data_IF_222325657008
#
_entry.id   IF_222325657008
#
_cell.length_a   1.000
_cell.length_b   1.000
_cell.length_c   1.000
_cell.angle_alpha   90.00
_cell.angle_beta   90.00
_cell.angle_gamma   90.00
#
_symmetry.space_group_name_H-M   'P 1'
#
loop_
_entity.id
_entity.type
_entity.pdbx_description
1 polymer ?
#
# COMPACT_ATOMS: atom_id res chain seq x y z
N UNK A 1 -34.37 7.49 35.11
CA UNK A 1 -33.48 8.29 35.60
C UNK A 1 -31.97 7.14 35.27
N UNK A 2 -32.15 5.81 35.56
CA UNK A 2 -30.72 5.38 34.90
C UNK A 2 -30.62 5.01 33.84
N UNK A 3 -32.31 4.61 33.61
CA UNK A 3 -31.58 4.20 31.62
C UNK A 3 -31.56 5.80 30.69
N UNK A 4 -32.05 6.60 31.21
CA UNK A 4 -31.32 8.44 30.60
C UNK A 4 -29.69 8.53 30.79
N UNK A 5 -29.30 8.06 32.31
CA UNK A 5 -28.11 8.37 32.30
C UNK A 5 -26.92 7.22 31.49
N UNK A 6 -27.39 6.29 31.33
CA UNK A 6 -26.80 4.75 30.42
C UNK A 6 -26.99 5.81 29.04
N UNK A 7 -28.01 5.81 28.39
CA UNK A 7 -28.54 6.69 27.32
C UNK A 7 -27.33 7.58 26.82
N UNK A 8 -27.27 8.62 27.65
CA UNK A 8 -26.26 9.99 27.90
C UNK A 8 -24.61 9.29 27.64
N UNK A 9 -24.19 8.04 28.41
CA UNK A 9 -23.00 7.12 28.31
C UNK A 9 -22.43 7.12 27.04
N UNK A 10 -23.60 6.38 26.33
CA UNK A 10 -23.23 5.44 25.19
C UNK A 10 -23.49 6.35 23.70
N UNK A 11 -24.03 7.81 24.20
CA UNK A 11 -23.97 8.82 23.25
C UNK A 11 -22.39 9.46 23.35
N UNK A 12 -22.22 9.65 24.65
CA UNK A 12 -20.76 9.94 24.63
C UNK A 12 -19.75 9.23 23.88
N UNK A 13 -19.71 7.67 24.25
CA UNK A 13 -18.63 6.59 23.98
C UNK A 13 -18.52 7.15 22.50
N UNK A 14 -19.91 6.81 21.85
CA UNK A 14 -20.08 6.73 20.55
C UNK A 14 -19.14 8.21 19.84
N UNK A 15 -19.41 9.05 20.29
CA UNK A 15 -19.20 10.58 19.82
C UNK A 15 -17.98 10.67 20.02
N UNK A 16 -17.09 10.22 20.86
CA UNK A 16 -15.42 10.02 21.74
C UNK A 16 -15.23 9.38 20.41
N UNK A 17 -15.62 7.85 19.99
CA UNK A 17 -14.98 6.93 18.97
C UNK A 17 -15.17 8.08 17.88
N UNK A 18 -16.32 8.29 17.18
CA UNK A 18 -16.40 9.24 15.77
C UNK A 18 -15.27 10.01 16.07
N UNK A 19 -14.67 10.92 17.35
CA UNK A 19 -14.08 12.01 17.05
C UNK A 19 -12.86 11.48 17.15
N UNK A 20 -12.13 10.03 17.47
CA UNK A 20 -10.50 9.39 17.87
C UNK A 20 -11.16 9.19 16.23
N UNK A 21 -12.04 8.35 15.54
CA UNK A 21 -11.77 8.76 14.16
C UNK A 21 -11.49 9.17 13.07
N UNK A 22 -12.18 10.19 12.98
CA UNK A 22 -11.87 11.28 12.26
C UNK A 22 -10.48 12.13 12.29
N UNK A 23 -10.36 12.07 13.50
CA UNK A 23 -8.99 12.78 13.83
C UNK A 23 -7.08 11.85 13.54
N UNK A 24 -7.98 10.38 13.44
CA UNK A 24 -7.01 10.05 12.80
C UNK A 24 -7.05 9.87 11.31
N UNK A 25 -8.07 10.44 10.51
CA UNK A 25 -8.43 10.60 9.17
C UNK A 25 -8.80 9.37 8.66
N UNK A 26 -9.86 8.80 9.76
CA UNK A 26 -10.55 7.59 8.71
C UNK A 26 -11.73 8.06 7.86
N UNK A 27 -11.98 9.19 7.78
CA UNK A 27 -12.64 10.01 6.66
C UNK A 27 -12.14 10.81 5.21
N UNK A 28 -10.92 10.59 5.41
CA UNK A 28 -9.88 11.03 4.54
C UNK A 28 -10.42 10.20 3.36
N UNK A 29 -10.80 11.36 2.08
CA UNK A 29 -11.05 10.37 1.08
C UNK A 29 -9.54 10.10 0.25
N UNK A 30 -10.32 8.95 -0.08
CA UNK A 30 -8.66 8.13 -1.46
C UNK A 30 -8.77 9.24 -2.69
N UNK A 31 -7.48 10.16 -2.91
CA UNK A 31 -7.75 10.70 -4.09
C UNK A 31 -6.76 10.04 -4.82
N UNK A 32 -7.19 10.29 -6.02
CA UNK A 32 -7.38 9.22 -7.58
C UNK A 32 -7.09 10.15 -8.77
N UNK A 33 -5.56 9.68 -9.20
CA UNK A 33 -5.56 11.02 -10.20
C UNK A 33 -4.25 9.78 -11.47
N UNK A 34 -4.93 10.11 -12.32
CA UNK A 34 -3.07 9.61 -13.75
C UNK A 34 -2.44 10.55 -13.37
N UNK A 35 -1.03 9.69 -13.24
CA UNK A 35 0.15 10.21 -13.14
C UNK A 35 1.09 9.48 -13.89
N UNK A 36 1.99 10.26 -15.20
CA UNK A 36 3.04 10.21 -15.66
C UNK A 36 4.29 9.92 -14.92
N UNK A 37 4.56 8.76 -14.00
CA UNK A 37 6.05 8.19 -13.36
C UNK A 37 7.06 7.53 -14.40
N UNK A 38 6.69 7.68 -15.59
CA UNK A 38 7.85 7.11 -16.76
C UNK A 38 8.51 6.18 -16.25
N UNK A 39 9.30 5.19 -16.44
CA UNK A 39 10.02 4.24 -15.98
C UNK A 39 10.21 3.83 -14.45
N UNK A 40 9.71 3.03 -13.69
CA UNK A 40 9.98 2.82 -12.23
C UNK A 40 10.56 1.49 -12.43
N UNK A 41 12.44 1.86 -11.75
CA UNK A 41 12.97 1.22 -11.65
C UNK A 41 13.02 0.62 -9.99
N UNK A 42 12.65 -0.72 -9.82
CA UNK A 42 12.43 -1.35 -8.28
C UNK A 42 13.92 -2.26 -8.11
N UNK A 43 14.31 -2.46 -7.36
CA UNK A 43 15.26 -3.80 -6.88
C UNK A 43 15.11 -3.89 -5.54
N UNK A 44 14.99 -4.91 -5.21
CA UNK A 44 14.57 -5.71 -3.93
C UNK A 44 14.40 -7.49 -3.80
N UNK A 45 13.87 -8.12 -2.72
CA UNK A 45 13.89 -9.59 -2.68
C UNK A 45 12.05 -9.88 -3.04
N UNK A 46 12.47 -10.65 -4.08
CA UNK A 46 11.08 -11.99 -4.40
C UNK A 46 10.81 -12.93 -3.12
N UNK A 47 9.44 -12.79 -2.57
CA UNK A 47 9.19 -13.55 -1.73
C UNK A 47 8.27 -14.83 -2.18
N UNK A 48 8.17 -16.47 -2.11
CA UNK A 48 7.07 -16.81 -1.89
C UNK A 48 7.25 -17.85 -1.17
N UNK A 49 5.84 -18.10 -0.33
CA UNK A 49 5.39 -18.75 1.40
C UNK A 49 4.77 -18.56 1.83
N UNK A 50 4.75 -18.37 3.04
CA UNK A 50 3.26 -17.91 3.89
C UNK A 50 3.77 -16.79 4.90
N UNK A 51 2.57 -15.93 4.89
CA UNK A 51 2.84 -15.04 6.03
C UNK A 51 3.54 -14.64 6.98
N UNK A 52 3.58 -16.22 7.65
CA UNK A 52 4.18 -16.46 8.83
C UNK A 52 5.87 -17.17 8.74
N UNK A 53 6.13 -16.93 7.39
CA UNK A 53 7.57 -17.29 7.37
C UNK A 53 8.28 -16.30 7.59
N UNK A 54 9.64 -16.81 8.48
CA UNK A 54 10.44 -15.52 9.25
C UNK A 54 11.29 -15.10 8.09
N UNK A 55 11.90 -16.09 6.75
CA UNK A 55 12.20 -14.94 5.45
C UNK A 55 11.63 -14.21 5.40
N UNK A 56 9.96 -13.91 4.81
CA UNK A 56 9.37 -12.87 4.84
C UNK A 56 9.37 -11.61 5.82
N UNK A 57 9.40 -11.88 7.19
CA UNK A 57 9.93 -10.85 7.83
C UNK A 57 11.33 -10.08 7.77
N UNK A 58 11.99 -11.10 7.48
CA UNK A 58 13.64 -10.74 7.35
C UNK A 58 13.29 -9.38 5.97
N UNK A 59 12.98 -10.33 4.68
CA UNK A 59 12.77 -9.54 3.59
C UNK A 59 11.93 -8.14 3.83
N UNK A 60 11.12 -7.92 4.70
CA UNK A 60 11.14 -6.65 5.40
C UNK A 60 11.86 -5.65 6.04
N UNK A 61 12.43 -6.53 6.98
CA UNK A 61 13.47 -6.02 7.71
C UNK A 61 14.28 -5.67 6.75
N UNK A 62 15.07 -6.15 5.88
CA UNK A 62 16.05 -5.49 5.44
C UNK A 62 15.89 -4.50 4.23
N UNK A 63 14.92 -4.36 3.71
CA UNK A 63 14.29 -3.07 3.06
C UNK A 63 13.63 -2.09 3.94
N UNK A 64 13.61 -2.19 4.93
CA UNK A 64 12.73 -1.09 6.19
C UNK A 64 14.25 -0.53 6.72
N UNK A 65 15.40 -1.21 6.93
CA UNK A 65 16.68 -0.84 7.31
C UNK A 65 17.21 -0.10 6.43
N UNK A 66 17.55 -0.61 5.37
CA UNK A 66 18.05 0.34 3.74
C UNK A 66 17.01 1.52 3.46
N UNK A 67 16.03 1.39 4.08
CA UNK A 67 14.87 2.87 3.55
C UNK A 67 15.13 3.83 4.90
N UNK A 68 15.24 3.15 6.02
CA UNK A 68 15.55 4.42 7.17
C UNK A 68 17.39 5.00 7.26
N UNK A 69 17.99 4.27 6.30
CA UNK A 69 19.45 4.24 6.62
C UNK A 69 19.46 5.78 5.22
N UNK A 70 18.49 5.55 4.10
CA UNK A 70 18.48 6.44 2.85
C UNK A 70 17.64 7.69 3.08
N UNK A 71 18.05 8.72 2.88
CA UNK A 71 17.37 9.41 2.66
C UNK A 71 16.57 9.63 1.50
N UNK A 72 15.31 9.98 1.78
CA UNK A 72 13.99 10.16 0.64
C UNK A 72 13.82 8.86 -0.18
N UNK A 73 14.16 7.30 0.11
CA UNK A 73 13.64 6.32 -0.43
C UNK A 73 12.39 5.77 0.52
N UNK A 74 12.01 5.12 -0.27
CA UNK A 74 10.63 4.31 -0.01
C UNK A 74 10.49 3.15 -0.31
N UNK A 75 9.71 2.28 0.36
CA UNK A 75 9.57 0.83 0.45
C UNK A 75 8.08 0.75 -0.62
N UNK A 76 8.89 -0.16 -1.79
CA UNK A 76 7.78 -0.63 -2.48
C UNK A 76 7.17 -2.45 -2.03
N UNK A 77 6.31 -2.23 -2.49
CA UNK A 77 5.46 -3.95 -2.22
C UNK A 77 4.71 -4.02 -3.69
N UNK A 78 4.93 -5.47 -4.02
CA UNK A 78 3.94 -5.88 -5.27
C UNK A 78 3.42 -7.05 -4.84
N UNK A 79 2.13 -7.46 -4.28
CA UNK A 79 1.22 -8.49 -4.22
C UNK A 79 1.51 -9.36 -5.20
N UNK A 80 1.62 -10.62 -5.91
CA UNK A 80 1.42 -10.97 -7.16
C UNK A 80 0.51 -12.54 -7.18
N UNK A 81 0.62 -12.68 -5.22
CA UNK A 81 -0.49 -13.39 -5.03
C UNK A 81 -0.55 -13.41 -3.61
N UNK A 82 -1.94 -12.64 -3.19
CA UNK A 82 -2.11 -12.32 -1.99
C UNK A 82 -3.11 -13.64 -1.17
N UNK A 83 -2.56 -13.71 -0.17
CA UNK A 83 -2.84 -14.73 0.66
C UNK A 83 -4.39 -14.66 1.85
N UNK A 84 -5.43 -15.39 1.41
CA UNK A 84 -6.85 -15.86 2.41
C UNK A 84 -5.86 -15.98 3.57
N UNK A 85 -5.49 -16.11 3.93
CA UNK A 85 -5.03 -16.61 5.68
C UNK A 85 -3.44 -16.70 5.76
N UNK A 86 -3.03 -17.23 7.12
CA UNK A 86 -1.55 -17.20 7.68
C UNK A 86 -1.01 -18.04 7.44
N UNK A 87 -1.67 -19.21 6.37
CA UNK A 87 -1.02 -20.10 5.84
C UNK A 87 -0.94 -20.66 4.60
N UNK A 88 -1.72 -19.34 3.74
CA UNK A 88 -2.12 -19.91 2.40
C UNK A 88 -0.34 -19.37 2.34
N UNK A 89 -0.41 -19.74 0.06
CA UNK A 89 0.77 -19.19 0.11
C UNK A 89 0.46 -17.69 -0.61
N UNK A 90 1.29 -17.15 -0.54
CA UNK A 90 1.61 -15.86 -0.85
C UNK A 90 2.69 -15.39 -1.84
N UNK A 91 2.71 -14.86 -2.77
CA UNK A 91 4.04 -13.80 -3.44
C UNK A 91 4.31 -12.84 -3.47
N UNK A 92 5.20 -12.19 -3.21
CA UNK A 92 5.43 -10.67 -3.22
C UNK A 92 6.96 -10.16 -3.22
N UNK A 93 6.46 -8.86 -3.86
CA UNK A 93 7.68 -8.28 -3.94
C UNK A 93 8.20 -7.65 -2.84
N UNK A 94 8.93 -7.08 -2.31
CA UNK A 94 9.64 -5.94 -1.16
C UNK A 94 10.83 -4.96 -1.60
N UNK A 95 10.84 -4.66 -2.05
CA UNK A 95 11.88 -3.40 -2.18
C UNK A 95 11.84 -2.00 -2.42
N UNK A 96 12.76 -1.42 -2.95
CA UNK A 96 12.79 0.24 -3.07
C UNK A 96 13.38 0.75 -4.69
N UNK A 97 13.17 1.99 -4.82
CA UNK A 97 13.81 2.57 -5.74
C UNK A 97 15.33 1.76 -6.05
N UNK A 98 15.88 1.50 -7.50
CA UNK A 98 16.79 0.76 -8.01
C UNK A 98 18.40 1.85 -7.42
N UNK A 99 18.18 3.02 -7.68
CA UNK A 99 18.99 3.73 -7.15
C UNK A 99 19.57 4.17 -5.67
N UNK A 100 18.64 3.34 -5.09
CA UNK A 100 19.30 3.26 -3.85
C UNK A 100 19.56 1.96 -3.14
N UNK A 101 19.43 0.89 -3.98
CA UNK A 101 20.01 -0.48 -3.71
C UNK A 101 21.02 -0.86 -4.94
N UNK A 102 21.91 -0.25 -4.99
CA UNK A 102 23.13 -0.51 -6.27
C UNK A 102 24.26 -0.99 -5.81
N UNK A 103 24.00 -1.28 -4.66
CA UNK A 103 25.25 -2.44 -3.90
C UNK A 103 24.52 -3.62 -3.54
N UNK A 104 23.31 -3.92 -3.87
CA UNK A 104 22.90 -4.97 -3.22
C UNK A 104 22.78 -6.33 -4.57
N UNK A 105 23.87 -7.09 -4.25
CA UNK A 105 24.00 -8.53 -5.23
C UNK A 105 22.80 -9.55 -5.63
N UNK A 106 21.96 -9.72 -4.12
CA UNK A 106 21.28 -10.20 -3.71
C UNK A 106 19.63 -10.19 -4.48
N UNK A 107 19.63 -8.70 -4.90
CA UNK A 107 18.15 -8.14 -5.06
C UNK A 107 17.86 -8.15 -6.69
N UNK A 108 16.93 -8.92 -6.52
CA UNK A 108 16.55 -9.05 -8.06
C UNK A 108 16.02 -7.70 -8.55
N UNK A 109 16.26 -7.26 -9.70
CA UNK A 109 15.70 -5.97 -10.69
C UNK A 109 14.56 -6.08 -11.31
N UNK A 110 12.86 -4.77 -11.22
CA UNK A 110 12.28 -5.07 -11.87
C UNK A 110 12.12 -3.52 -12.59
N UNK A 111 11.75 -3.60 -13.82
CA UNK A 111 11.45 -2.41 -14.53
C UNK A 111 9.61 -2.51 -14.85
N UNK A 112 9.13 -1.57 -14.75
CA UNK A 112 7.78 -1.02 -14.61
C UNK A 112 7.32 0.64 -15.41
N UNK A 113 6.99 0.12 -16.32
CA UNK A 113 6.23 1.12 -17.31
C UNK A 113 5.17 1.82 -16.21
N UNK A 114 5.03 3.11 -16.08
CA UNK A 114 4.28 3.92 -14.87
C UNK A 114 3.78 5.14 -15.98
N UNK A 115 3.91 5.33 -17.25
CA UNK A 115 3.32 6.38 -17.66
C UNK A 115 2.02 6.91 -17.89
N UNK A 116 1.48 5.93 -17.80
CA UNK A 116 -0.21 6.23 -18.08
C UNK A 116 -0.65 4.84 -16.49
N UNK A 117 0.23 5.63 -15.33
CA UNK A 117 -0.20 4.92 -13.80
C UNK A 117 -1.62 5.89 -13.42
N UNK A 118 -2.05 5.16 -12.60
CA UNK A 118 -3.13 5.18 -11.50
C UNK A 118 -2.73 5.31 -10.14
N UNK A 119 -2.84 6.11 -9.77
CA UNK A 119 -2.34 6.40 -8.69
C UNK A 119 -3.49 6.96 -7.29
N UNK A 120 -3.47 5.73 -6.29
CA UNK A 120 -4.43 6.18 -5.17
C UNK A 120 -3.12 6.80 -4.03
N UNK A 121 -3.46 8.59 -3.65
CA UNK A 121 -3.07 8.91 -2.58
C UNK A 121 -3.54 8.66 -1.08
N UNK A 122 -3.01 8.38 -0.06
CA UNK A 122 -4.06 7.89 0.91
C UNK A 122 -3.23 8.28 2.23
N UNK A 123 -3.96 9.78 2.66
CA UNK A 123 -3.50 9.89 4.23
C UNK A 123 -4.55 9.81 5.65
N UNK A 124 -3.85 8.73 6.39
CA UNK A 124 -4.77 8.30 7.18
C UNK A 124 -3.67 7.67 8.55
N UNK A 125 -3.98 7.40 9.98
CA UNK A 125 -3.24 6.17 10.54
C UNK A 125 -3.65 5.14 9.64
N UNK A 126 -2.38 4.18 10.00
CA UNK A 126 -2.16 2.86 9.37
C UNK A 126 -4.05 2.22 10.16
N UNK A 127 -4.04 2.42 11.30
CA UNK A 127 -5.55 1.60 12.05
C UNK A 127 -6.91 1.79 11.27
N UNK A 128 -6.46 3.28 11.05
CA UNK A 128 -8.34 3.49 10.18
C UNK A 128 -7.85 3.58 8.39
N UNK A 129 -6.76 3.23 7.95
CA UNK A 129 -6.76 3.35 6.51
C UNK A 129 -7.90 2.42 6.11
N UNK A 130 -7.94 2.57 4.39
CA UNK A 130 -8.89 1.76 3.78
C UNK A 130 -8.37 0.50 3.50
N UNK A 131 -8.70 -1.09 3.61
CA UNK A 131 -8.31 -2.52 3.14
C UNK A 131 -7.57 -2.18 2.14
N UNK A 132 -6.91 -3.29 1.15
CA UNK A 132 -6.41 -3.10 -0.13
C UNK A 132 -7.14 -3.67 -1.11
N UNK A 133 -8.14 -4.27 -0.94
CA UNK A 133 -9.18 -4.18 -2.21
C UNK A 133 -10.22 -3.08 -2.35
N UNK A 134 -10.26 -2.67 -1.36
CA UNK A 134 -11.42 -1.24 -1.48
C UNK A 134 -10.58 -0.13 -2.13
N UNK A 135 -9.01 -0.24 -2.44
CA UNK A 135 -8.29 0.88 -2.71
C UNK A 135 -8.28 0.20 -3.82
N UNK A 136 -7.14 -1.06 -4.23
CA UNK A 136 -7.33 -1.56 -5.62
C UNK A 136 -8.60 -1.33 -6.58
N UNK A 137 -10.17 -1.33 -6.00
CA UNK A 137 -11.89 -1.34 -6.88
C UNK A 137 -11.59 0.20 -7.24
N UNK A 138 -11.26 1.32 -6.08
CA UNK A 138 -11.49 2.26 -6.80
C UNK A 138 -10.64 3.00 -7.60
N UNK A 139 -9.72 1.99 -7.82
CA UNK A 139 -8.33 2.66 -8.95
C UNK A 139 -8.83 1.66 -10.27
N UNK A 140 -9.82 0.84 -10.33
CA UNK A 140 -10.07 0.12 -11.48
C UNK A 140 -11.28 0.94 -11.96
N UNK A 141 -12.04 1.36 -10.86
CA UNK A 141 -13.57 2.05 -11.20
C UNK A 141 -13.11 3.35 -11.39
N UNK A 142 -11.88 4.44 -11.07
CA UNK A 142 -10.94 5.44 -11.70
C UNK A 142 -11.02 5.31 -13.04
N UNK A 143 -10.13 3.89 -13.58
CA UNK A 143 -9.91 3.64 -14.74
C UNK A 143 -11.35 3.29 -15.95
N UNK A 144 -12.20 2.68 -15.53
CA UNK A 144 -13.31 2.83 -16.12
C UNK A 144 -14.13 3.92 -16.98
N UNK A 145 -14.30 4.80 -15.34
CA UNK A 145 -14.64 6.29 -15.47
C UNK A 145 -14.13 6.94 -16.64
N UNK A 146 -12.78 6.81 -16.67
CA UNK A 146 -11.79 7.64 -17.38
C UNK A 146 -11.71 7.07 -18.93
N UNK A 147 -12.23 5.98 -19.24
CA UNK A 147 -11.80 5.34 -20.16
C UNK A 147 -10.48 5.23 -20.84
N UNK A 148 -9.81 4.61 -19.18
CA UNK A 148 -8.38 4.51 -19.33
C UNK A 148 -8.27 3.11 -19.27
N UNK A 149 -6.98 2.16 -19.47
CA UNK A 149 -6.92 0.37 -19.23
C UNK A 149 -6.85 0.33 -17.71
N UNK A 150 -7.37 -0.82 -17.70
CA UNK A 150 -7.33 -1.03 -16.02
C UNK A 150 -6.36 -1.91 -15.52
N UNK A 151 -6.07 -1.32 -14.51
CA UNK A 151 -4.95 -1.93 -14.32
C UNK A 151 -4.50 -3.17 -13.84
N UNK A 152 -3.80 -3.84 -13.70
CA UNK A 152 -3.88 -5.70 -13.34
C UNK A 152 -2.47 -5.81 -12.32
N UNK A 153 -1.35 -4.70 -12.20
CA UNK A 153 -0.42 -4.75 -10.71
C UNK A 153 -0.67 -3.57 -10.20
N UNK A 154 -0.57 -3.60 -8.94
CA UNK A 154 -0.73 -2.71 -7.68
C UNK A 154 0.77 -2.40 -7.81
N UNK A 155 1.44 -1.53 -7.13
CA UNK A 155 2.75 -1.35 -6.35
C UNK A 155 2.29 -0.15 -5.70
N UNK A 156 2.27 -0.91 -3.94
CA UNK A 156 2.40 -0.12 -2.54
C UNK A 156 3.53 0.47 -2.40
N UNK A 157 3.32 1.89 -2.25
CA UNK A 157 4.56 2.62 -1.76
C UNK A 157 4.60 3.36 -0.50
N UNK A 158 5.35 3.03 0.94
CA UNK A 158 4.97 3.47 1.65
C UNK A 158 5.71 4.83 1.96
N UNK A 159 5.31 6.17 1.97
CA UNK A 159 5.87 7.49 1.65
C UNK A 159 6.50 7.57 3.47
N UNK A 160 5.38 7.61 4.14
CA UNK A 160 5.63 7.32 5.60
C UNK A 160 4.24 7.38 6.62
N UNK A 161 4.58 7.25 7.61
CA UNK A 161 3.77 6.52 8.30
C UNK A 161 2.35 7.18 8.20
N UNK A 162 1.88 7.69 8.01
CA UNK A 162 0.32 7.88 7.68
C UNK A 162 0.22 8.48 6.12
N UNK A 163 1.30 8.00 5.16
CA UNK A 163 0.90 8.06 4.10
C UNK A 163 1.14 7.24 2.94
N UNK A 164 -0.05 6.40 2.32
CA UNK A 164 0.56 5.87 1.52
C UNK A 164 0.45 5.90 0.10
N UNK A 165 1.19 5.75 -1.45
CA UNK A 165 0.12 5.64 -2.44
C UNK A 165 0.16 4.15 -2.94
N UNK A 166 -0.76 3.76 -3.30
CA UNK A 166 -1.15 2.66 -4.31
C UNK A 166 -1.22 2.90 -5.76
N UNK A 167 -0.32 2.49 -6.66
CA UNK A 167 0.17 2.88 -8.18
C UNK A 167 -0.83 1.84 -9.07
N UNK A 168 -1.75 1.83 -9.44
CA UNK A 168 -2.17 1.10 -10.93
C UNK A 168 -1.42 0.93 -11.74
N UNK A 169 -0.80 -0.24 -12.55
CA UNK A 169 -0.16 -0.39 -13.40
C UNK A 169 -0.79 -1.53 -14.68
N UNK A 170 -0.87 -0.89 -15.72
CA UNK A 170 -0.85 -2.22 -16.70
C UNK A 170 -0.14 -2.93 -16.80
N UNK A 171 0.11 -4.22 -16.72
CA UNK A 171 1.35 -4.96 -17.39
C UNK A 171 0.92 -5.09 -18.82
N UNK A 172 2.33 -4.79 -19.61
CA UNK A 172 2.39 -4.58 -21.20
C UNK A 172 2.31 -6.80 -21.11
N UNK A 173 2.08 -7.21 -22.24
CA UNK A 173 2.49 -8.65 -22.23
C UNK A 173 3.60 -8.64 -23.19
N UNK A 174 4.73 -8.97 -22.33
CA UNK A 174 6.19 -9.30 -23.28
C UNK A 174 5.53 -10.19 -24.18
#
# INVERSE_FOLDING_TARGET
MKKTAIGVILVFIFALGLFFFYSLGGFNDIEIERENLGQIELSGIHFRGTPVDESLKEAFRTIETLTKETEGAKLHTIYYLEPMGKRDTMEVFVGLESQWSKNQESFVSLKLNGSSAIVAHIKAHRIVMPGPEKVKNKIREFAKLNALEEPDLFVDQIVDSNRIRVIGIKKQSQ
#
